data_IF_598444581250
#
_entry.id   IF_598444581250
#
_cell.length_a   1.000
_cell.length_b   1.000
_cell.length_c   1.000
_cell.angle_alpha   90.00
_cell.angle_beta   90.00
_cell.angle_gamma   90.00
#
_symmetry.space_group_name_H-M   'P 1'
#
loop_
_entity.id
_entity.type
_entity.pdbx_description
1 polymer ?
#
# COMPACT_ATOMS: atom_id res chain seq x y z
N UNK A 1 27.52 -6.25 41.88
CA UNK A 1 26.65 -5.84 40.68
C UNK A 1 25.68 -4.62 40.94
N UNK A 2 25.55 -3.74 40.51
CA UNK A 2 24.67 -2.47 40.50
C UNK A 2 23.26 -3.08 39.79
N UNK A 3 22.41 -3.23 40.52
CA UNK A 3 21.04 -3.36 40.02
C UNK A 3 20.03 -1.85 39.16
N UNK A 4 20.32 -2.07 38.22
CA UNK A 4 19.70 -1.03 37.20
C UNK A 4 18.28 -1.59 37.35
N UNK A 5 17.56 -0.72 38.12
CA UNK A 5 16.15 -0.69 38.07
C UNK A 5 16.04 1.10 38.40
N UNK A 6 15.87 1.72 37.60
CA UNK A 6 15.06 2.85 37.01
C UNK A 6 16.02 4.06 36.38
N UNK A 7 16.13 4.27 35.23
CA UNK A 7 16.42 4.56 34.36
C UNK A 7 15.32 3.99 32.97
N UNK A 8 14.38 4.98 33.17
CA UNK A 8 13.39 4.77 31.59
C UNK A 8 14.78 5.11 30.67
N UNK A 9 15.50 4.88 29.97
CA UNK A 9 16.00 5.33 28.81
C UNK A 9 14.87 5.81 27.58
N UNK A 10 14.50 6.78 28.13
CA UNK A 10 13.55 7.52 26.74
C UNK A 10 14.21 7.67 25.32
N UNK A 11 14.45 6.55 24.68
CA UNK A 11 14.73 6.63 23.23
C UNK A 11 13.79 7.53 22.76
N UNK A 12 14.31 8.36 21.71
CA UNK A 12 13.16 9.43 21.16
C UNK A 12 14.14 9.21 20.00
N UNK A 13 13.12 9.36 18.69
CA UNK A 13 12.79 9.65 17.35
C UNK A 13 12.46 10.19 16.68
N UNK A 14 12.88 11.33 15.57
CA UNK A 14 12.74 12.51 15.36
C UNK A 14 11.59 12.57 14.34
N UNK A 15 10.35 12.49 14.52
CA UNK A 15 9.03 12.98 13.30
C UNK A 15 8.50 13.87 13.27
N UNK A 16 9.13 14.71 11.99
CA UNK A 16 8.94 15.76 11.49
C UNK A 16 10.16 16.58 12.64
N UNK A 17 9.46 17.59 12.85
CA UNK A 17 10.25 19.03 13.68
C UNK A 17 10.26 18.60 15.31
N UNK A 18 9.96 17.74 15.63
CA UNK A 18 9.47 17.12 17.22
C UNK A 18 10.45 16.11 17.81
N UNK A 19 10.87 15.75 18.91
CA UNK A 19 11.52 14.62 19.18
C UNK A 19 10.74 14.01 19.87
N UNK A 20 9.82 12.32 19.65
CA UNK A 20 8.75 12.47 20.59
C UNK A 20 9.42 11.08 20.75
N UNK A 21 9.08 9.86 22.21
CA UNK A 21 9.39 8.91 22.60
C UNK A 21 9.18 8.15 21.40
N UNK A 22 9.81 6.80 21.43
CA UNK A 22 9.77 5.53 20.77
C UNK A 22 8.42 5.06 21.41
N UNK A 23 7.77 4.71 20.65
CA UNK A 23 6.41 3.32 20.83
C UNK A 23 7.21 2.01 21.25
N UNK A 24 6.84 0.57 21.94
CA UNK A 24 7.15 -0.18 22.43
C UNK A 24 7.21 -0.98 21.22
N UNK A 25 6.70 -0.63 19.88
CA UNK A 25 6.82 -1.46 18.45
C UNK A 25 8.17 -1.13 17.88
N UNK A 26 8.61 0.73 17.92
CA UNK A 26 9.54 1.13 17.46
C UNK A 26 10.60 0.52 17.89
N UNK A 27 10.61 0.48 19.60
CA UNK A 27 11.98 0.01 20.48
C UNK A 27 12.17 -1.35 19.79
N UNK A 28 11.00 -2.48 19.69
CA UNK A 28 11.29 -4.03 19.80
C UNK A 28 11.54 -3.64 18.18
N UNK A 29 11.14 -3.52 16.99
CA UNK A 29 11.48 -2.98 15.86
C UNK A 29 12.91 -2.96 15.25
N UNK A 30 13.21 -1.88 16.31
CA UNK A 30 14.84 -1.53 16.18
C UNK A 30 16.20 -2.58 17.10
N UNK A 31 15.58 -3.27 18.03
CA UNK A 31 16.10 -4.06 18.78
C UNK A 31 15.49 -6.09 17.93
N UNK A 32 14.72 -6.08 17.42
CA UNK A 32 14.95 -7.61 16.11
C UNK A 32 15.83 -6.90 15.32
N UNK A 33 15.90 -6.17 14.61
CA UNK A 33 17.14 -6.23 13.71
C UNK A 33 18.43 -6.03 14.10
N UNK A 34 18.67 -5.96 15.47
CA UNK A 34 20.06 -5.62 16.21
C UNK A 34 20.34 -6.57 16.78
N UNK A 35 19.64 -7.54 17.08
CA UNK A 35 19.53 -8.79 17.72
C UNK A 35 19.20 -9.95 16.79
N UNK A 36 18.84 -9.84 15.34
CA UNK A 36 18.73 -10.54 13.97
C UNK A 36 17.55 -11.71 14.74
N UNK A 37 16.56 -11.23 15.17
CA UNK A 37 15.45 -11.99 15.62
C UNK A 37 14.76 -12.18 13.87
N UNK A 38 14.38 -13.76 13.92
CA UNK A 38 13.55 -14.01 12.45
C UNK A 38 12.26 -15.25 13.20
N UNK A 39 11.41 -14.06 12.70
CA UNK A 39 10.09 -14.31 13.24
C UNK A 39 9.39 -15.20 12.67
N UNK A 40 9.98 -15.33 11.04
CA UNK A 40 9.76 -16.34 10.32
C UNK A 40 9.84 -18.06 10.08
N UNK A 41 11.40 -18.00 11.06
CA UNK A 41 11.57 -19.69 11.51
C UNK A 41 11.02 -20.04 13.15
N UNK A 42 9.88 -18.85 13.75
CA UNK A 42 9.46 -19.70 15.06
C UNK A 42 8.21 -20.59 14.63
N UNK A 43 8.59 -21.24 15.61
CA UNK A 43 7.64 -22.75 15.46
C UNK A 43 5.87 -21.95 15.97
N UNK A 44 4.94 -22.89 15.00
CA UNK A 44 3.77 -22.34 15.26
C UNK A 44 2.97 -23.65 16.37
N UNK A 45 2.59 -23.50 17.32
CA UNK A 45 2.30 -24.24 18.22
C UNK A 45 0.93 -24.81 17.52
N UNK A 46 0.14 -26.01 17.64
CA UNK A 46 -0.91 -26.86 16.53
C UNK A 46 -0.43 -26.56 15.47
N UNK A 47 0.59 -26.14 14.99
CA UNK A 47 0.55 -26.76 13.06
C UNK A 47 1.03 -28.27 13.42
N UNK A 48 1.09 -29.09 12.29
CA UNK A 48 1.22 -30.22 12.11
C UNK A 48 1.36 -30.73 10.16
N UNK A 49 2.53 -31.69 9.97
CA UNK A 49 3.07 -31.97 8.84
C UNK A 49 1.74 -32.03 7.90
N UNK A 50 0.66 -32.39 8.59
CA UNK A 50 -0.54 -32.84 8.01
C UNK A 50 -1.64 -31.45 7.94
N UNK A 51 -1.13 -30.98 8.13
CA UNK A 51 -2.17 -29.07 7.90
C UNK A 51 -1.52 -28.39 6.69
N UNK A 52 0.11 -29.08 6.49
CA UNK A 52 0.61 -28.68 4.65
C UNK A 52 0.00 -28.99 3.41
N UNK A 53 -0.37 -28.40 2.52
CA UNK A 53 -0.29 -28.99 1.17
C UNK A 53 0.71 -29.78 0.64
N UNK A 54 0.44 -30.97 0.48
CA UNK A 54 1.40 -32.18 0.30
C UNK A 54 1.87 -31.90 -1.09
N UNK A 55 1.11 -31.03 -1.77
CA UNK A 55 1.23 -31.22 -3.57
C UNK A 55 1.88 -29.96 -3.58
N UNK A 56 1.80 -28.85 -2.78
CA UNK A 56 2.43 -27.64 -3.13
C UNK A 56 4.11 -28.13 -2.63
N UNK A 57 4.12 -28.57 -1.34
CA UNK A 57 5.20 -29.00 -0.58
C UNK A 57 6.07 -29.90 -1.64
N UNK A 58 5.56 -31.02 -2.05
CA UNK A 58 6.21 -32.17 -2.96
C UNK A 58 6.88 -31.50 -4.30
N UNK A 59 5.97 -30.16 -4.70
CA UNK A 59 6.56 -29.09 -5.92
C UNK A 59 7.80 -28.73 -5.78
N UNK A 60 7.64 -27.94 -4.19
CA UNK A 60 8.90 -27.04 -3.91
C UNK A 60 10.03 -27.93 -3.92
N UNK A 61 9.90 -29.01 -3.00
CA UNK A 61 11.00 -30.29 -2.75
C UNK A 61 11.67 -30.46 -4.32
N UNK A 62 10.83 -30.72 -5.54
CA UNK A 62 11.34 -31.27 -6.61
C UNK A 62 11.97 -29.84 -7.51
N UNK A 63 11.48 -28.65 -7.28
CA UNK A 63 12.00 -27.37 -7.91
C UNK A 63 13.31 -27.43 -7.23
N UNK A 64 13.43 -27.46 -5.52
CA UNK A 64 14.99 -27.21 -5.05
C UNK A 64 15.49 -28.14 -5.08
N UNK A 65 15.48 -29.64 -5.34
CA UNK A 65 16.20 -30.35 -5.81
C UNK A 65 16.71 -30.00 -7.54
N UNK A 66 16.00 -30.19 -7.91
CA UNK A 66 16.98 -29.64 -9.45
C UNK A 66 17.53 -28.00 -9.46
N UNK A 67 17.07 -26.95 -8.67
CA UNK A 67 18.03 -25.86 -8.34
C UNK A 67 18.92 -26.30 -7.96
N UNK A 68 19.63 -26.94 -6.50
CA UNK A 68 20.31 -27.35 -5.69
C UNK A 68 20.56 -28.81 -6.29
N UNK A 69 21.72 -29.22 -7.14
CA UNK A 69 21.85 -30.69 -6.99
C UNK A 69 22.28 -31.81 -5.97
N UNK A 70 23.15 -31.09 -4.95
CA UNK A 70 23.71 -31.14 -3.88
C UNK A 70 22.94 -31.87 -2.69
N UNK A 71 21.38 -31.18 -2.91
CA UNK A 71 20.41 -31.38 -2.09
C UNK A 71 19.53 -33.10 -2.45
N UNK A 72 19.31 -32.90 -4.09
CA UNK A 72 19.51 -34.21 -4.33
C UNK A 72 19.80 -35.66 -4.00
N UNK A 73 20.42 -35.92 -3.39
CA UNK A 73 20.99 -37.55 -2.99
C UNK A 73 20.27 -37.51 -1.11
N UNK A 74 19.24 -36.25 -0.36
CA UNK A 74 18.73 -35.59 1.17
C UNK A 74 17.86 -36.36 0.94
N UNK A 75 17.33 -36.97 1.99
CA UNK A 75 15.90 -37.28 1.95
C UNK A 75 14.88 -36.33 2.42
N UNK A 76 13.72 -36.06 1.95
CA UNK A 76 13.00 -35.35 1.60
C UNK A 76 12.72 -34.61 3.29
N UNK A 77 12.77 -35.60 4.57
CA UNK A 77 12.55 -35.07 5.54
C UNK A 77 13.80 -34.27 6.50
N UNK A 78 14.75 -34.79 6.24
CA UNK A 78 16.33 -33.78 6.35
C UNK A 78 16.03 -32.52 5.63
N UNK A 79 15.32 -32.46 4.13
CA UNK A 79 15.44 -31.08 3.54
C UNK A 79 14.21 -30.28 4.14
N UNK A 80 13.65 -30.76 4.99
CA UNK A 80 12.38 -29.64 5.80
C UNK A 80 12.79 -29.29 6.79
N UNK A 81 14.27 -30.27 7.83
CA UNK A 81 14.73 -29.24 8.45
C UNK A 81 15.68 -28.53 8.01
N UNK A 82 16.56 -28.76 6.89
CA UNK A 82 17.58 -27.97 6.36
C UNK A 82 16.79 -26.51 5.44
N UNK A 83 15.83 -26.64 5.32
CA UNK A 83 15.28 -25.58 4.62
C UNK A 83 14.15 -24.71 5.68
N UNK A 84 14.52 -25.00 6.90
CA UNK A 84 13.66 -24.57 7.93
C UNK A 84 11.92 -24.42 7.67
N UNK A 85 11.23 -25.52 7.15
CA UNK A 85 10.40 -26.04 7.09
C UNK A 85 9.39 -26.62 8.26
N UNK A 86 10.49 -27.22 8.68
CA UNK A 86 10.38 -27.46 10.53
C UNK A 86 11.76 -27.41 11.25
N UNK A 87 11.47 -27.30 12.44
CA UNK A 87 12.33 -26.96 13.57
C UNK A 87 12.66 -27.69 14.80
N UNK A 88 12.83 -28.39 14.94
CA UNK A 88 12.66 -29.63 16.34
C UNK A 88 11.44 -30.73 15.85
N UNK A 89 11.32 -30.75 14.55
CA UNK A 89 9.87 -31.60 14.07
C UNK A 89 8.68 -30.93 14.42
N UNK A 90 9.27 -29.43 14.76
CA UNK A 90 7.66 -28.67 14.80
C UNK A 90 7.65 -27.63 13.62
N UNK A 91 6.66 -27.32 12.97
CA UNK A 91 6.25 -26.73 12.24
C UNK A 91 6.38 -25.01 12.51
N UNK A 92 7.35 -24.67 11.25
CA UNK A 92 7.69 -22.84 11.40
C UNK A 92 6.54 -22.19 10.86
N UNK A 93 6.65 -20.47 11.16
CA UNK A 93 5.55 -19.91 10.73
C UNK A 93 5.60 -19.60 9.04
N UNK A 94 7.08 -19.42 8.00
CA UNK A 94 7.46 -19.75 7.37
C UNK A 94 6.38 -20.60 6.00
N UNK A 95 6.75 -22.05 6.95
CA UNK A 95 6.03 -23.26 6.00
C UNK A 95 4.88 -23.04 6.41
N UNK A 96 3.86 -22.46 7.61
CA UNK A 96 2.47 -22.18 7.46
C UNK A 96 2.31 -21.43 6.44
N UNK A 97 2.83 -20.17 6.49
CA UNK A 97 2.36 -19.15 5.66
C UNK A 97 2.53 -19.60 4.15
N UNK A 98 3.36 -20.18 3.61
CA UNK A 98 4.01 -20.95 2.64
C UNK A 98 3.14 -22.21 2.00
N UNK A 99 2.89 -23.04 2.80
CA UNK A 99 2.53 -24.39 2.36
C UNK A 99 1.11 -24.86 3.09
N UNK A 100 0.69 -23.85 4.44
CA UNK A 100 -0.65 -24.43 5.20
C UNK A 100 -1.49 -24.74 4.13
N UNK A 101 -2.37 -25.06 4.29
CA UNK A 101 -3.62 -25.42 3.70
C UNK A 101 -4.73 -24.34 3.89
N UNK A 102 -4.84 -23.85 5.26
CA UNK A 102 -5.25 -22.43 5.47
C UNK A 102 -4.80 -21.76 7.26
N UNK A 103 -3.70 -21.01 6.50
CA UNK A 103 -2.52 -20.10 7.66
C UNK A 103 -3.39 -19.78 8.66
N UNK A 104 -4.56 -19.05 7.72
CA UNK A 104 -5.50 -18.26 8.88
C UNK A 104 -6.31 -19.44 10.03
N UNK A 105 -6.22 -20.42 10.09
CA UNK A 105 -6.63 -21.14 11.29
C UNK A 105 -5.90 -21.12 12.62
N UNK A 106 -4.47 -20.77 12.09
CA UNK A 106 -3.36 -20.26 13.10
C UNK A 106 -3.45 -18.75 13.53
N UNK A 107 -3.35 -18.14 12.60
CA UNK A 107 -3.07 -16.57 12.34
C UNK A 107 -4.44 -15.94 11.76
N UNK A 108 -5.55 -15.45 12.51
CA UNK A 108 -6.86 -15.19 11.36
C UNK A 108 -6.65 -13.91 11.20
N UNK A 109 -5.29 -13.11 11.59
CA UNK A 109 -5.32 -11.54 10.95
C UNK A 109 -4.10 -11.69 9.94
N UNK A 110 -3.44 -12.48 9.55
CA UNK A 110 -2.34 -12.54 8.45
C UNK A 110 -2.84 -12.90 7.23
N UNK A 111 -3.85 -12.16 7.26
CA UNK A 111 -4.58 -11.75 5.95
C UNK A 111 -4.39 -10.55 4.83
N UNK A 112 -5.05 -10.25 3.83
CA UNK A 112 -5.43 -9.10 3.12
C UNK A 112 -6.87 -8.40 3.33
N UNK A 113 -7.00 -7.44 4.00
CA UNK A 113 -8.13 -6.64 3.45
C UNK A 113 -8.43 -5.91 2.27
N UNK A 114 -9.18 -5.84 1.99
CA UNK A 114 -9.04 -5.12 0.72
C UNK A 114 -10.30 -4.58 0.47
N UNK A 115 -11.11 -2.85 0.18
CA UNK A 115 -11.97 -2.46 0.24
C UNK A 115 -11.29 -0.88 -1.37
N UNK A 116 -12.50 -0.34 -1.80
CA UNK A 116 -12.55 0.02 -2.44
C UNK A 116 -14.03 1.32 -2.09
N UNK A 117 -13.02 2.52 -2.16
CA UNK A 117 -13.93 3.62 -0.86
C UNK A 117 -13.97 4.44 -2.44
N UNK A 118 -15.14 5.42 -1.60
CA UNK A 118 -16.05 6.52 -2.88
C UNK A 118 -15.00 7.81 -2.18
N UNK A 119 -14.82 7.97 -3.20
CA UNK A 119 -13.98 9.29 -3.53
C UNK A 119 -12.05 9.67 -2.68
N UNK A 120 -11.87 10.16 -2.14
CA UNK A 120 -10.12 10.39 -1.87
C UNK A 120 -9.89 10.52 -0.72
N UNK A 121 -11.16 9.44 0.38
CA UNK A 121 -10.76 9.75 1.82
C UNK A 121 -11.35 9.21 2.41
N UNK A 122 -11.11 8.04 3.43
CA UNK A 122 -11.81 6.56 4.30
C UNK A 122 -12.46 7.25 4.85
N UNK A 123 -13.50 8.32 4.87
CA UNK A 123 -14.48 8.92 5.51
C UNK A 123 -15.59 9.36 4.72
N UNK A 124 -15.06 9.09 2.96
CA UNK A 124 -16.66 10.02 2.46
C UNK A 124 -17.35 8.45 2.11
N UNK A 125 -18.49 8.64 1.67
CA UNK A 125 -19.28 8.20 1.79
C UNK A 125 -20.51 8.42 0.21
N UNK A 126 -20.80 7.44 -0.17
CA UNK A 126 -21.23 7.46 -1.71
C UNK A 126 -22.61 7.63 -1.70
N UNK A 127 -22.90 8.30 -3.08
CA UNK A 127 -24.74 8.43 -3.40
C UNK A 127 -25.75 8.03 -2.65
N UNK A 128 -25.67 6.82 -2.32
CA UNK A 128 -26.02 5.89 -1.46
C UNK A 128 -26.36 5.87 0.27
N UNK A 129 -25.44 6.24 0.50
CA UNK A 129 -24.44 6.31 2.15
C UNK A 129 -23.74 5.00 2.26
N UNK A 130 -23.47 4.40 1.21
CA UNK A 130 -22.58 3.15 1.10
C UNK A 130 -20.85 4.17 1.49
N UNK A 131 -20.23 2.77 2.02
CA UNK A 131 -18.65 3.19 2.74
C UNK A 131 -18.04 2.84 2.11
N UNK A 132 -18.31 1.69 1.49
CA UNK A 132 -17.31 1.07 0.41
C UNK A 132 -18.50 -0.01 -0.85
N UNK A 133 -17.43 0.38 -1.85
CA UNK A 133 -18.20 0.11 -2.73
C UNK A 133 -18.21 -1.56 -3.41
N UNK A 134 -17.00 -1.54 -2.57
CA UNK A 134 -16.23 -3.25 -3.19
C UNK A 134 -15.75 -3.82 -1.67
N UNK A 135 -16.06 -4.59 -1.38
CA UNK A 135 -14.81 -5.30 -0.19
C UNK A 135 -14.13 -6.85 0.30
N UNK A 136 -13.50 -6.93 0.54
CA UNK A 136 -13.04 -8.35 0.31
C UNK A 136 -11.33 -8.68 1.68
N UNK A 137 -12.12 -10.28 2.48
CA UNK A 137 -10.97 -10.57 2.72
C UNK A 137 -10.64 -11.49 2.24
N UNK A 138 -9.12 -11.26 2.14
CA UNK A 138 -8.17 -12.26 1.25
C UNK A 138 -7.48 -12.52 1.78
N UNK A 139 -7.66 -14.87 1.85
CA UNK A 139 -7.08 -15.39 3.25
C UNK A 139 -6.46 -16.42 2.35
N UNK A 140 -5.46 -17.12 2.45
CA UNK A 140 -5.22 -18.69 1.99
C UNK A 140 -3.53 -18.43 2.33
N UNK A 141 -2.56 -19.14 1.86
CA UNK A 141 -1.36 -18.80 1.72
C UNK A 141 -0.67 -17.83 0.90
N UNK A 142 0.94 -17.33 1.05
CA UNK A 142 1.28 -16.15 0.51
C UNK A 142 0.92 -16.07 -1.22
N UNK A 143 1.34 -17.06 -1.70
CA UNK A 143 0.41 -17.41 -3.37
C UNK A 143 -1.10 -16.92 -3.46
N UNK A 144 -1.61 -17.39 -2.94
CA UNK A 144 -2.98 -17.19 -3.03
C UNK A 144 -3.64 -16.21 -2.71
N UNK A 145 -3.28 -15.55 -1.45
CA UNK A 145 -3.18 -13.96 -1.02
C UNK A 145 -2.71 -13.02 -2.30
N UNK A 146 -1.40 -13.47 -2.55
CA UNK A 146 -1.38 -12.39 -4.25
C UNK A 146 -2.00 -12.40 -5.12
N UNK A 147 -2.68 -13.76 -5.36
CA UNK A 147 -3.58 -14.22 -6.71
C UNK A 147 -4.70 -13.18 -6.45
N UNK A 148 -5.56 -13.52 -5.12
CA UNK A 148 -6.85 -12.80 -4.56
C UNK A 148 -6.74 -11.32 -4.73
N UNK A 149 -5.41 -10.75 -4.07
CA UNK A 149 -5.55 -9.22 -4.41
C UNK A 149 -5.24 -9.08 -5.78
N UNK A 150 -4.75 -9.64 -6.85
CA UNK A 150 -4.67 -9.31 -8.13
C UNK A 150 -6.03 -9.21 -8.44
N UNK A 151 -6.58 -10.47 -8.30
CA UNK A 151 -8.34 -10.55 -8.81
C UNK A 151 -9.04 -9.32 -8.13
N UNK A 152 -8.62 -8.92 -6.72
CA UNK A 152 -9.82 -8.16 -6.50
C UNK A 152 -9.36 -6.25 -7.19
N UNK A 153 -8.31 -5.86 -7.28
CA UNK A 153 -7.75 -4.85 -7.97
C UNK A 153 -8.22 -4.85 -9.75
N UNK A 154 -7.68 -5.98 -9.98
CA UNK A 154 -8.04 -5.78 -11.86
C UNK A 154 -9.52 -5.82 -12.03
N UNK A 155 -10.33 -5.84 -10.66
CA UNK A 155 -11.81 -6.47 -11.21
C UNK A 155 -12.80 -4.94 -10.84
N UNK A 156 -11.62 -4.34 -9.79
CA UNK A 156 -12.10 -2.82 -9.49
C UNK A 156 -11.06 -1.51 -10.43
N UNK A 157 -10.16 -2.08 -11.40
CA UNK A 157 -9.38 -1.20 -12.19
C UNK A 157 -10.37 -0.97 -13.70
N UNK A 158 -10.39 0.27 -14.01
CA UNK A 158 -10.87 0.61 -15.22
C UNK A 158 -9.43 0.26 -16.33
N UNK A 159 -10.40 -0.24 -17.58
CA UNK A 159 -9.49 -0.52 -18.17
C UNK A 159 -9.98 0.16 -19.89
N UNK A 160 -9.18 1.51 -20.47
CA UNK A 160 -9.11 2.21 -21.08
C UNK A 160 -8.28 1.71 -22.78
N UNK A 161 -9.62 1.63 -23.24
CA UNK A 161 -8.69 1.38 -24.93
C UNK A 161 -8.00 3.02 -25.58
N UNK A 162 -6.86 2.92 -25.51
CA UNK A 162 -6.10 4.27 -26.41
C UNK A 162 -5.82 3.71 -27.85
N UNK A 163 -5.78 4.37 -29.21
CA UNK A 163 -5.57 4.28 -30.04
C UNK A 163 -4.01 5.01 -30.05
N UNK A 164 -3.00 4.33 -30.68
CA UNK A 164 -1.78 5.19 -31.05
C UNK A 164 -1.65 6.04 -32.35
N UNK A 165 -1.67 7.31 -32.37
CA UNK A 165 -2.33 8.14 -33.01
C UNK A 165 -1.13 8.15 -34.92
N UNK A 166 -0.06 7.60 -34.34
CA UNK A 166 1.03 7.56 -35.15
C UNK A 166 1.22 5.68 -35.61
N UNK A 167 0.53 5.26 -34.79
CA UNK A 167 0.72 3.92 -35.34
C UNK A 167 -0.66 3.24 -35.88
N UNK A 168 -1.68 3.33 -35.07
CA UNK A 168 -3.36 3.28 -35.12
C UNK A 168 -3.31 1.91 -34.37
N UNK A 169 -2.66 1.17 -33.80
CA UNK A 169 -2.66 0.42 -32.93
C UNK A 169 -3.09 0.35 -31.54
N UNK A 170 -4.23 -0.43 -31.33
CA UNK A 170 -5.06 -0.24 -30.27
C UNK A 170 -4.27 -0.93 -29.04
N UNK A 171 -3.89 -0.14 -27.64
CA UNK A 171 -3.96 -0.75 -26.76
C UNK A 171 -4.88 -0.55 -25.41
N UNK A 172 -5.58 -1.68 -24.76
CA UNK A 172 -6.05 -1.63 -23.61
C UNK A 172 -5.23 -1.66 -22.54
N UNK A 173 -5.24 -0.34 -21.56
CA UNK A 173 -4.19 0.24 -20.60
C UNK A 173 -5.68 0.51 -19.34
N UNK A 174 -4.72 -0.68 -18.59
CA UNK A 174 -5.61 -0.50 -16.98
C UNK A 174 -5.27 0.95 -16.53
N UNK A 175 -5.84 1.42 -15.44
CA UNK A 175 -6.06 2.60 -14.03
C UNK A 175 -4.35 2.39 -13.63
N UNK A 176 -3.40 1.49 -13.37
CA UNK A 176 -2.61 1.16 -12.60
C UNK A 176 -1.32 0.31 -13.75
N UNK A 177 -0.24 -0.25 -13.62
CA UNK A 177 0.79 -1.15 -14.35
C UNK A 177 0.44 -2.24 -13.69
N UNK A 178 -0.14 -3.45 -13.88
CA UNK A 178 -0.56 -4.87 -13.01
C UNK A 178 0.97 -5.07 -12.37
N UNK A 179 2.03 -4.93 -13.04
CA UNK A 179 3.17 -5.21 -12.40
C UNK A 179 3.41 -4.18 -11.41
N UNK A 180 3.29 -3.03 -11.26
CA UNK A 180 3.81 -2.48 -10.22
C UNK A 180 2.58 -2.85 -8.96
N UNK A 181 1.49 -2.87 -9.08
CA UNK A 181 0.48 -3.65 -8.00
C UNK A 181 1.07 -4.78 -7.76
N UNK A 182 1.47 -5.74 -8.63
CA UNK A 182 1.80 -7.21 -8.23
C UNK A 182 3.31 -7.33 -7.44
N UNK A 183 4.19 -6.39 -7.77
CA UNK A 183 4.89 -6.24 -6.89
C UNK A 183 4.91 -5.21 -5.63
N UNK A 184 4.54 -4.52 -5.72
CA UNK A 184 3.69 -3.43 -4.41
C UNK A 184 3.64 -4.99 -3.06
N UNK A 185 2.31 -5.80 -3.90
CA UNK A 185 1.64 -6.29 -2.66
C UNK A 185 2.74 -7.45 -2.44
N UNK A 186 2.90 -7.97 -3.78
CA UNK A 186 4.22 -9.11 -3.04
C UNK A 186 4.96 -8.63 -1.96
N UNK A 187 5.61 -7.23 -2.11
CA UNK A 187 6.83 -6.58 -1.46
C UNK A 187 6.13 -6.33 0.04
N UNK A 188 4.83 -6.58 0.14
CA UNK A 188 3.81 -6.50 1.31
C UNK A 188 3.94 -7.69 2.27
N UNK A 189 4.10 -8.32 1.41
CA UNK A 189 3.54 -9.67 2.00
C UNK A 189 4.81 -10.38 2.30
N UNK A 190 5.83 -10.12 1.31
CA UNK A 190 7.66 -10.72 2.06
C UNK A 190 7.76 -10.11 3.19
N UNK A 191 7.92 -8.95 3.18
CA UNK A 191 8.75 -7.82 3.56
C UNK A 191 7.27 -7.58 5.27
N UNK A 192 6.87 -7.82 5.41
CA UNK A 192 5.43 -7.78 6.70
C UNK A 192 6.49 -8.33 7.78
N UNK A 193 5.69 -7.22 8.75
CA UNK A 193 5.90 -7.86 9.78
C UNK A 193 5.47 -8.99 10.74
N UNK A 194 6.54 -10.22 10.99
CA UNK A 194 5.25 -11.35 11.04
C UNK A 194 5.51 -11.66 12.75
N UNK A 195 5.83 -10.73 13.80
CA UNK A 195 5.84 -10.70 14.98
C UNK A 195 4.97 -11.03 15.81
N UNK A 196 4.63 -11.20 16.95
CA UNK A 196 3.58 -11.21 17.24
C UNK A 196 2.84 -9.82 18.12
N UNK A 197 3.79 -9.08 17.72
CA UNK A 197 2.89 -7.48 17.91
C UNK A 197 2.24 -6.59 16.78
N UNK A 198 2.67 -7.55 15.33
CA UNK A 198 1.80 -7.04 14.52
C UNK A 198 1.05 -8.75 14.31
N UNK A 199 0.70 -9.26 14.28
CA UNK A 199 -0.18 -10.63 13.70
C UNK A 199 -1.74 -9.90 13.52
N UNK A 200 -2.07 -8.94 14.68
CA UNK A 200 -3.56 -8.85 14.78
C UNK A 200 -3.90 -7.47 13.80
N UNK A 201 -2.91 -7.28 12.76
CA UNK A 201 -2.81 -6.59 11.98
C UNK A 201 -2.80 -7.24 10.32
N UNK A 202 -3.94 -6.98 9.52
CA UNK A 202 -4.08 -6.91 8.40
C UNK A 202 -3.17 -6.14 7.28
N UNK A 203 -2.88 -6.98 6.42
CA UNK A 203 -2.15 -6.08 5.15
C UNK A 203 -3.63 -5.03 4.51
N UNK A 204 -3.41 -4.26 4.22
CA UNK A 204 -4.92 -3.17 3.65
C UNK A 204 -4.37 -2.68 2.54
N UNK A 205 -5.57 -3.01 1.36
CA UNK A 205 -5.72 -2.40 -0.07
C UNK A 205 -6.64 -1.74 -0.34
N UNK A 206 -6.59 -0.21 -0.22
CA UNK A 206 -7.32 0.64 -0.19
C UNK A 206 -7.77 1.39 -1.39
N UNK A 207 -8.59 1.25 -2.24
CA UNK A 207 -8.46 2.16 -3.79
C UNK A 207 -9.90 3.41 -3.40
N UNK A 208 -9.09 4.18 -3.79
CA UNK A 208 -9.82 5.34 -3.82
C UNK A 208 -9.66 5.81 -5.37
N UNK A 209 -10.85 7.32 -5.88
CA UNK A 209 -11.06 7.38 -7.10
C UNK A 209 -9.85 7.87 -7.73
N UNK A 210 -8.71 8.32 -6.75
CA UNK A 210 -7.61 8.90 -7.57
C UNK A 210 -6.05 8.46 -7.33
N UNK A 211 -6.06 7.29 -6.37
CA UNK A 211 -5.26 5.89 -5.76
C UNK A 211 -5.03 5.05 -5.19
N UNK A 212 -4.49 4.02 -5.34
CA UNK A 212 -4.58 2.95 -4.44
C UNK A 212 -3.36 2.92 -3.16
N UNK A 213 -3.80 2.69 -2.42
CA UNK A 213 -3.23 2.45 -1.17
C UNK A 213 -2.77 1.20 -0.55
N UNK A 214 -1.34 0.99 -0.25
CA UNK A 214 -0.81 -0.85 0.19
C UNK A 214 -0.24 -0.56 1.27
N UNK A 215 -0.61 -0.82 2.52
CA UNK A 215 -0.54 -0.57 3.79
C UNK A 215 -0.15 -1.90 4.57
N UNK A 216 1.10 -2.03 4.63
CA UNK A 216 1.84 -2.94 5.53
C UNK A 216 2.20 -3.25 6.97
N UNK A 217 1.68 -3.78 7.93
CA UNK A 217 2.26 -4.18 8.71
C UNK A 217 3.55 -4.16 9.41
N UNK A 218 4.58 -3.26 9.89
CA UNK A 218 5.44 -3.96 9.97
C UNK A 218 6.75 -2.09 8.90
N UNK A 219 7.26 -1.45 9.66
CA UNK A 219 8.02 -0.15 9.09
C UNK A 219 9.24 -0.93 8.40
N UNK A 220 9.84 0.01 7.59
CA UNK A 220 11.32 -0.36 7.17
C UNK A 220 12.20 -0.78 8.08
N UNK A 221 12.82 -2.37 7.50
CA UNK A 221 13.41 -3.13 8.18
C UNK A 221 15.06 -2.58 7.86
N UNK A 222 16.08 -2.88 9.05
CA UNK A 222 17.44 -2.79 9.19
C UNK A 222 17.83 -1.47 8.71
N UNK A 223 18.50 -1.20 8.37
CA UNK A 223 19.58 0.61 7.99
C UNK A 223 19.12 1.54 6.86
N UNK A 224 18.11 0.88 6.20
CA UNK A 224 18.06 1.88 4.67
C UNK A 224 16.64 2.75 5.35
N UNK A 225 17.25 3.44 4.94
CA UNK A 225 16.11 5.04 5.24
C UNK A 225 15.18 5.23 3.68
N UNK A 226 14.24 5.69 3.80
CA UNK A 226 13.23 5.37 2.84
C UNK A 226 13.50 6.54 1.44
N UNK A 227 14.82 7.02 1.81
CA UNK A 227 14.81 8.40 0.68
C UNK A 227 16.00 7.38 -0.29
N UNK A 228 16.62 5.93 0.44
CA UNK A 228 17.50 5.18 -0.24
C UNK A 228 17.05 4.15 -0.62
N UNK A 229 15.60 3.79 -0.56
CA UNK A 229 14.54 2.99 -1.33
C UNK A 229 14.99 2.71 -2.68
N UNK A 230 15.46 1.05 -3.42
CA UNK A 230 15.49 0.68 -4.72
C UNK A 230 17.04 1.63 -5.20
N UNK A 231 17.99 2.27 -4.09
CA UNK A 231 19.23 2.42 -4.42
C UNK A 231 20.40 1.61 -3.73
N UNK A 232 19.81 1.31 -2.84
CA UNK A 232 21.23 -0.24 -2.23
C UNK A 232 20.18 -0.94 -1.31
N UNK A 233 21.15 -2.07 -1.36
CA UNK A 233 20.41 -3.56 -1.07
C UNK A 233 19.59 -3.31 0.46
N UNK A 234 18.11 -3.92 0.46
CA UNK A 234 17.49 -4.16 1.57
C UNK A 234 18.21 -4.98 2.34
N UNK A 235 18.14 -5.08 3.85
CA UNK A 235 18.47 -5.94 4.61
C UNK A 235 16.95 -6.69 4.77
N UNK A 236 16.72 -7.92 4.49
CA UNK A 236 15.52 -8.94 4.67
C UNK A 236 14.89 -9.33 5.57
N UNK A 237 13.63 -8.97 6.20
CA UNK A 237 13.26 -9.47 7.61
C UNK A 237 12.90 -10.64 7.80
N UNK A 238 12.26 -11.29 6.85
CA UNK A 238 11.99 -12.95 6.30
C UNK A 238 12.82 -13.64 5.74
N UNK A 239 13.90 -14.06 5.43
CA UNK A 239 14.98 -14.38 4.50
C UNK A 239 14.60 -16.10 4.34
N UNK A 240 13.78 -16.72 5.07
CA UNK A 240 13.04 -18.03 4.86
C UNK A 240 12.68 -18.42 4.06
N UNK A 241 11.33 -17.54 4.09
CA UNK A 241 9.77 -16.61 3.33
C UNK A 241 10.21 -16.43 1.73
N UNK A 242 11.19 -15.35 1.94
CA UNK A 242 11.65 -15.08 1.07
C UNK A 242 12.39 -16.28 -0.41
N UNK A 243 13.28 -16.76 0.27
CA UNK A 243 13.64 -17.88 -0.43
C UNK A 243 12.54 -19.20 -0.67
N UNK A 244 11.97 -19.41 0.22
CA UNK A 244 10.83 -20.65 -0.12
C UNK A 244 10.28 -20.18 -1.89
N UNK A 245 9.60 -18.67 -1.22
CA UNK A 245 8.96 -17.87 -2.71
C UNK A 245 9.83 -18.07 -4.05
N UNK A 246 10.81 -17.64 -3.76
CA UNK A 246 12.61 -17.77 -4.94
C UNK A 246 12.17 -18.80 -5.75
N UNK A 247 12.17 -20.26 -4.96
CA UNK A 247 12.32 -21.08 -5.26
C UNK A 247 11.00 -22.07 -5.78
N UNK A 248 10.01 -21.53 -5.87
CA UNK A 248 8.56 -21.40 -6.16
C UNK A 248 8.57 -20.50 -7.45
N UNK A 249 9.47 -19.65 -7.63
CA UNK A 249 9.54 -19.04 -8.79
C UNK A 249 8.47 -17.64 -8.80
N UNK A 250 8.02 -17.34 -7.31
CA UNK A 250 6.56 -16.70 -7.17
C UNK A 250 7.49 -15.03 -6.83
N UNK A 251 8.90 -14.79 -6.35
CA UNK A 251 8.99 -13.98 -6.85
C UNK A 251 10.99 -14.13 -7.41
N UNK A 252 11.55 -12.99 -7.54
CA UNK A 252 13.08 -12.90 -8.59
C UNK A 252 14.01 -12.72 -7.00
N UNK A 253 13.61 -12.36 -6.10
CA UNK A 253 14.54 -12.07 -5.10
C UNK A 253 15.92 -11.50 -5.16
N UNK A 254 15.33 -9.87 -5.84
CA UNK A 254 16.78 -9.86 -6.72
C UNK A 254 17.00 -7.99 -6.68
N UNK A 255 16.23 -7.53 -5.60
CA UNK A 255 16.17 -6.55 -5.43
C UNK A 255 15.42 -5.15 -6.52
N UNK A 256 15.07 -5.71 -7.12
CA UNK A 256 14.23 -5.02 -8.57
C UNK A 256 12.92 -4.74 -7.98
N UNK A 257 12.28 -5.08 -6.81
CA UNK A 257 10.77 -4.50 -6.18
C UNK A 257 10.66 -2.73 -6.64
N UNK A 258 11.15 -2.19 -6.08
CA UNK A 258 10.91 -0.32 -5.65
C UNK A 258 11.52 0.09 -7.16
N UNK A 259 12.64 -0.16 -8.12
CA UNK A 259 13.08 -0.16 -9.03
C UNK A 259 11.76 -0.67 -10.38
N UNK A 260 11.46 -1.61 -9.90
CA UNK A 260 10.55 -2.36 -10.89
C UNK A 260 8.84 -1.73 -10.88
N UNK A 261 8.23 -1.18 -9.80
CA UNK A 261 7.40 -0.01 -9.30
C UNK A 261 7.48 1.23 -10.43
N UNK A 262 8.89 1.58 -9.89
CA UNK A 262 8.81 3.15 -10.29
C UNK A 262 9.15 2.86 -11.99
N UNK A 263 9.61 2.10 -12.45
CA UNK A 263 9.64 2.12 -14.19
C UNK A 263 8.57 1.98 -14.66
N UNK A 264 7.39 0.91 -13.96
CA UNK A 264 5.73 0.59 -14.91
C UNK A 264 4.64 1.77 -14.60
N UNK A 265 4.98 2.32 -13.44
CA UNK A 265 4.56 3.70 -13.45
C UNK A 265 5.15 4.91 -14.47
N UNK A 266 5.93 5.11 -14.86
CA UNK A 266 6.75 6.15 -15.75
C UNK A 266 6.72 5.47 -16.60
N UNK A 267 6.30 3.83 -17.27
CA UNK A 267 6.11 3.67 -18.85
C UNK A 267 4.57 3.59 -18.56
N UNK A 268 3.99 3.82 -17.92
CA UNK A 268 2.30 4.24 -18.32
C UNK A 268 2.21 5.43 -18.12
N UNK A 269 3.24 6.48 -17.92
CA UNK A 269 3.25 8.13 -18.09
C UNK A 269 2.15 8.33 -17.02
N UNK A 270 2.46 7.61 -15.50
CA UNK A 270 1.56 8.37 -14.49
C UNK A 270 2.37 8.73 -12.87
N UNK A 271 2.47 9.40 -12.13
CA UNK A 271 3.02 10.12 -11.21
C UNK A 271 4.20 8.66 -10.75
N UNK A 272 5.20 9.24 -9.80
CA UNK A 272 5.82 8.23 -9.50
C UNK A 272 5.30 7.66 -8.02
N UNK A 273 5.46 6.73 -7.58
CA UNK A 273 4.72 6.22 -6.25
C UNK A 273 5.49 7.10 -4.77
N UNK A 274 4.70 7.21 -4.16
CA UNK A 274 4.88 7.39 -2.80
C UNK A 274 5.07 6.49 -2.39
N UNK A 275 6.03 6.50 -1.18
CA UNK A 275 6.62 5.26 0.09
C UNK A 275 6.80 6.33 0.76
N UNK A 276 5.90 5.70 2.36
CA UNK A 276 5.74 6.40 3.42
C UNK A 276 6.66 5.21 4.51
N UNK A 277 6.92 5.52 5.61
CA UNK A 277 7.23 4.64 6.79
C UNK A 277 6.50 5.58 7.82
N UNK A 278 5.65 5.54 8.46
CA UNK A 278 4.48 6.01 9.35
C UNK A 278 4.58 5.01 10.60
N UNK A 279 5.03 5.38 11.26
CA UNK A 279 4.99 4.75 12.86
C UNK A 279 4.63 3.07 13.44
N UNK A 280 5.45 2.23 12.30
CA UNK A 280 4.93 0.65 12.33
C UNK A 280 4.12 0.47 11.05
N UNK A 281 4.05 1.22 10.17
CA UNK A 281 3.38 0.56 8.84
C UNK A 281 3.84 1.33 7.73
N UNK A 282 4.07 0.22 6.73
CA UNK A 282 5.12 1.05 5.54
C UNK A 282 4.03 0.98 4.36
N UNK A 283 3.70 2.34 4.05
CA UNK A 283 2.59 2.55 3.02
C UNK A 283 3.30 2.66 1.33
N UNK A 284 2.96 2.13 0.43
CA UNK A 284 3.05 2.38 -1.02
C UNK A 284 1.61 2.93 -1.64
N UNK A 285 1.95 4.29 -2.03
CA UNK A 285 0.75 5.16 -3.03
C UNK A 285 1.06 5.03 -4.25
N UNK A 286 -0.07 4.31 -4.96
CA UNK A 286 0.22 4.42 -6.94
C UNK A 286 -0.79 5.67 -7.32
N UNK A 287 -0.85 6.55 -7.55
CA UNK A 287 -1.73 7.83 -8.16
C UNK A 287 -2.45 7.30 -9.30
N UNK A 288 -3.32 7.69 -10.14
CA UNK A 288 -3.73 7.22 -11.59
C UNK A 288 -3.70 8.39 -12.13
N UNK A 289 -3.47 9.74 -12.15
CA UNK A 289 -2.98 10.86 -12.24
C UNK A 289 -2.14 11.59 -12.00
N UNK A 290 -1.24 12.53 -12.61
CA UNK A 290 -0.32 13.65 -12.00
C UNK A 290 -1.09 14.71 -11.18
N UNK A 291 -0.96 15.55 -10.34
CA UNK A 291 -1.72 16.66 -9.85
C UNK A 291 -1.68 17.80 -11.50
N UNK A 292 -1.23 17.96 -12.34
CA UNK A 292 -0.92 18.39 -13.49
C UNK A 292 -2.01 17.81 -14.28
N UNK A 293 -2.53 16.85 -14.49
CA UNK A 293 -3.39 15.80 -15.30
C UNK A 293 -4.89 16.25 -15.03
N UNK A 294 -4.78 16.55 -13.30
CA UNK A 294 -5.95 17.04 -12.93
C UNK A 294 -7.14 18.26 -13.44
N UNK A 295 -6.06 18.86 -13.77
CA UNK A 295 -6.51 20.32 -14.15
C UNK A 295 -7.00 20.00 -15.86
N UNK A 296 -6.57 18.87 -16.60
CA UNK A 296 -6.82 19.20 -18.07
C UNK A 296 -8.38 18.88 -18.69
N UNK A 297 -9.43 18.24 -18.10
CA UNK A 297 -10.12 17.87 -18.91
C UNK A 297 -11.42 17.39 -18.01
N UNK A 298 -11.59 18.41 -17.51
CA UNK A 298 -13.53 18.35 -16.58
C UNK A 298 -12.98 19.99 -15.89
N UNK A 299 -11.86 20.46 -15.61
CA UNK A 299 -12.14 22.17 -15.33
C UNK A 299 -12.20 23.08 -16.05
N UNK A 300 -12.13 23.20 -17.34
CA UNK A 300 -12.35 24.12 -18.59
C UNK A 300 -14.01 24.10 -18.51
N UNK A 301 -14.47 23.46 -18.51
CA UNK A 301 -16.26 23.15 -19.01
C UNK A 301 -16.89 23.63 -17.41
N UNK A 302 -16.30 22.84 -16.04
CA UNK A 302 -16.55 23.51 -14.91
C UNK A 302 -16.44 24.74 -14.57
N UNK A 303 -15.11 25.40 -14.94
CA UNK A 303 -14.54 26.58 -14.29
C UNK A 303 -14.86 27.77 -15.21
N UNK A 304 -15.45 27.79 -16.31
CA UNK A 304 -16.00 28.79 -17.19
C UNK A 304 -17.70 28.95 -16.37
N UNK A 305 -18.46 27.47 -16.26
CA UNK A 305 -19.48 27.58 -15.51
C UNK A 305 -19.74 28.35 -13.99
N UNK A 306 -18.38 28.27 -13.41
CA UNK A 306 -18.34 28.34 -12.16
C UNK A 306 -18.09 29.85 -12.44
N UNK A 307 -17.19 30.80 -12.65
CA UNK A 307 -17.31 31.88 -13.22
C UNK A 307 -17.97 33.09 -13.68
N UNK A 308 -18.83 32.09 -15.06
CA UNK A 308 -20.30 32.92 -14.80
C UNK A 308 -20.89 32.60 -14.06
N UNK A 309 -21.70 32.03 -12.71
CA UNK A 309 -22.04 31.77 -11.61
C UNK A 309 -21.75 32.51 -10.54
N UNK A 310 -20.41 33.24 -10.32
CA UNK A 310 -19.85 33.80 -10.06
C UNK A 310 -19.93 35.40 -10.05
N UNK A 311 -20.56 35.74 -11.54
CA UNK A 311 -20.90 36.75 -11.64
C UNK A 311 -21.69 37.95 -11.06
N UNK A 312 -22.19 37.28 -10.56
CA UNK A 312 -23.37 37.47 -9.04
C UNK A 312 -22.25 36.88 -7.99
N UNK A 313 -22.22 38.32 -6.14
CA UNK A 313 -21.55 37.25 -5.74
C UNK A 313 -22.63 36.10 -4.89
N UNK A 314 -21.32 35.09 -4.69
CA UNK A 314 -22.36 33.73 -4.29
C UNK A 314 -21.58 33.40 -2.62
N UNK A 315 -22.42 33.09 -2.11
CA UNK A 315 -22.20 32.16 -1.13
C UNK A 315 -21.24 31.09 -0.65
N UNK A 316 -20.60 30.35 0.00
CA UNK A 316 -19.73 29.12 -0.11
C UNK A 316 -21.02 28.00 0.00
N UNK A 317 -22.23 28.32 0.59
CA UNK A 317 -23.18 26.95 0.46
C UNK A 317 -23.60 26.93 -1.07
N UNK A 318 -24.24 27.77 -1.91
CA UNK A 318 -24.47 28.32 -2.80
C UNK A 318 -23.45 27.77 -4.19
N UNK A 319 -22.64 28.12 -4.17
CA UNK A 319 -21.17 27.26 -4.86
C UNK A 319 -21.00 25.73 -4.50
N UNK A 320 -21.31 25.18 -3.39
CA UNK A 320 -21.43 23.61 -3.35
C UNK A 320 -22.45 23.03 -4.03
N UNK A 321 -23.67 23.68 -3.67
CA UNK A 321 -24.99 23.44 -4.06
C UNK A 321 -25.07 23.56 -5.61
N UNK A 322 -24.66 23.94 -6.24
CA UNK A 322 -24.20 25.21 -7.94
C UNK A 322 -23.32 23.22 -8.67
N UNK A 323 -22.12 23.32 -7.76
CA UNK A 323 -21.74 22.06 -8.33
C UNK A 323 -21.85 20.93 -7.65
N UNK A 324 -23.08 20.79 -7.19
CA UNK A 324 -23.66 19.42 -7.28
C UNK A 324 -22.80 18.55 -5.87
N UNK A 325 -22.24 19.24 -5.18
CA UNK A 325 -21.07 18.74 -4.21
C UNK A 325 -21.77 18.52 -2.95
N UNK A 326 -21.57 17.95 -1.79
CA UNK A 326 -22.03 17.66 -0.83
C UNK A 326 -21.06 18.11 0.32
N UNK A 327 -19.49 18.69 0.32
CA UNK A 327 -19.25 19.25 0.82
C UNK A 327 -18.33 20.79 1.17
N UNK A 328 -19.32 21.66 1.73
CA UNK A 328 -19.04 22.84 1.25
C UNK A 328 -17.40 23.50 1.15
N UNK A 329 -16.45 22.45 2.21
CA UNK A 329 -15.16 23.01 2.42
C UNK A 329 -14.39 22.37 1.21
N UNK A 330 -14.39 21.10 0.57
CA UNK A 330 -14.19 20.64 -0.58
C UNK A 330 -14.55 21.70 -1.75
N UNK A 331 -15.70 21.88 -2.15
CA UNK A 331 -16.24 22.75 -2.90
C UNK A 331 -15.53 24.18 -3.02
N UNK A 332 -15.19 24.81 -2.01
CA UNK A 332 -14.54 25.79 -1.97
C UNK A 332 -12.57 25.51 -2.34
N UNK A 333 -12.35 24.75 -1.43
CA UNK A 333 -10.89 24.47 -1.69
C UNK A 333 -10.39 24.29 -3.14
N UNK A 334 -10.98 23.16 -3.81
CA UNK A 334 -11.37 22.28 -4.94
C UNK A 334 -11.25 23.68 -6.20
N UNK A 335 -12.50 24.14 -6.45
CA UNK A 335 -13.12 24.78 -7.40
C UNK A 335 -12.76 26.58 -7.17
N UNK A 336 -12.95 26.92 -5.94
CA UNK A 336 -12.93 28.25 -5.55
C UNK A 336 -11.59 28.72 -5.83
N UNK A 337 -10.97 28.47 -4.46
CA UNK A 337 -9.40 28.62 -4.35
C UNK A 337 -8.27 29.12 -5.30
N UNK A 338 -8.34 28.15 -6.27
CA UNK A 338 -7.36 28.05 -7.56
C UNK A 338 -7.83 29.61 -8.27
N UNK A 339 -8.91 29.75 -8.45
CA UNK A 339 -9.57 30.71 -9.25
C UNK A 339 -9.49 32.13 -8.79
N UNK A 340 -9.59 31.90 -6.90
CA UNK A 340 -8.99 33.14 -6.09
C UNK A 340 -7.63 33.73 -6.25
N UNK A 341 -7.00 32.37 -6.60
CA UNK A 341 -4.99 32.66 -6.27
C UNK A 341 -4.67 33.54 -7.97
N UNK A 342 -5.26 32.69 -8.95
CA UNK A 342 -5.74 33.31 -10.41
C UNK A 342 -5.83 34.51 -10.37
N UNK A 343 -6.66 35.06 -9.59
CA UNK A 343 -7.51 36.52 -9.60
C UNK A 343 -8.33 36.61 -10.31
N UNK A 344 -8.93 35.63 -10.51
CA UNK A 344 -10.79 35.25 -11.51
C UNK A 344 -11.70 35.73 -10.89
N UNK A 345 -11.60 35.01 -9.43
CA UNK A 345 -12.51 34.87 -8.40
C UNK A 345 -12.22 36.03 -7.08
N UNK A 346 -12.94 37.07 -6.85
CA UNK A 346 -12.94 37.59 -5.62
C UNK A 346 -13.54 37.16 -4.17
N UNK A 347 -12.74 37.56 -3.59
CA UNK A 347 -13.03 37.39 -1.48
C UNK A 347 -13.68 38.70 -1.35
N UNK A 348 -15.05 38.54 -0.77
CA UNK A 348 -15.53 39.97 0.02
C UNK A 348 -14.78 40.19 0.90
N UNK A 349 -14.35 39.27 1.55
CA UNK A 349 -13.61 39.47 3.32
C UNK A 349 -12.30 38.68 3.04
N UNK A 350 -11.06 38.96 2.22
CA UNK A 350 -10.55 38.77 1.90
C UNK A 350 -9.20 37.95 3.43
N UNK A 351 -9.29 38.67 4.15
CA UNK A 351 -8.55 38.87 5.56
C UNK A 351 -9.50 37.35 6.65
N UNK A 352 -10.78 36.96 6.35
CA UNK A 352 -11.23 36.21 6.93
C UNK A 352 -11.60 35.05 5.88
N UNK A 353 -11.08 34.11 5.33
CA UNK A 353 -11.54 33.14 4.09
C UNK A 353 -12.42 31.90 4.67
N UNK A 354 -13.00 32.19 6.20
CA UNK A 354 -13.25 31.15 6.21
C UNK A 354 -14.87 31.76 7.16
N UNK A 355 -14.93 32.76 6.99
CA UNK A 355 -16.24 33.44 7.20
C UNK A 355 -16.99 32.92 6.93
N UNK A 356 -18.49 32.97 7.20
CA UNK A 356 -19.97 32.44 7.08
C UNK A 356 -20.41 33.67 6.05
N UNK A 357 -20.28 34.78 5.95
CA UNK A 357 -20.04 35.77 5.67
C UNK A 357 -19.91 36.44 4.52
N UNK A 358 -18.82 35.26 3.87
CA UNK A 358 -17.78 35.33 2.92
C UNK A 358 -18.72 35.21 1.65
N UNK A 359 -18.56 36.02 0.47
CA UNK A 359 -19.22 36.01 -0.59
C UNK A 359 -17.88 35.74 -1.78
N UNK A 360 -18.06 35.02 -2.96
CA UNK A 360 -17.63 34.79 -4.22
C UNK A 360 -18.03 36.14 -5.19
N UNK A 361 -17.21 36.25 -5.87
CA UNK A 361 -17.55 37.26 -7.10
C UNK A 361 -16.32 37.59 -8.27
N UNK A 362 -16.56 37.82 -9.34
CA UNK A 362 -16.29 38.01 -10.35
C UNK A 362 -16.56 39.61 -10.84
N UNK A 363 -15.18 40.56 -10.86
CA UNK A 363 -15.76 41.48 -11.30
C UNK A 363 -16.14 41.71 -13.28
N UNK A 364 -16.90 42.56 -13.52
CA UNK A 364 -17.16 42.42 -14.84
C UNK A 364 -15.91 43.04 -15.42
N UNK A 365 -15.15 42.52 -16.72
CA UNK A 365 -14.59 42.67 -17.18
C UNK A 365 -14.98 43.81 -18.63
N UNK A 366 -14.87 44.91 -18.19
CA UNK A 366 -15.07 46.22 -19.33
C UNK A 366 -14.13 44.92 -20.90
N UNK A 367 -15.49 45.28 -21.54
CA UNK A 367 -14.67 44.32 -22.89
C UNK A 367 -14.41 45.21 -23.94
#
# INVERSE_FOLDING_TARGET
MPSLVGSEMCIRDRVGDSDEPMTEYEVYSYEAYRKKYQDDVRVVDRASFASLNQDLLSEYIRLLKKGKPRLAAIEDNEIYELMSIKRDNEITLSAVMNFSIYPQAYFPQLCITAVVVPGTDVGNVGLQGERFLDNQRIEGNIQEMLEGAMQFVNRNMRTKTIIDPKTGKREDRTDYPVTAIREAVLNALVHRDYSIHTEGMPIQIIMFDDRIEIRNPGGIYGRIRIDQLGKVQPDTRNPVIASELEVLKITENRYSGIPTIRRAMKEYDLPQPEFLDERGSFIVKLYKYGEEKQEADTDDIEADGLILFCKTPRTRKEICEYLGLSSVTYAIQRYVMPLVERGIIKMSIPDKPKSLKQLFYCDEQEG
#
